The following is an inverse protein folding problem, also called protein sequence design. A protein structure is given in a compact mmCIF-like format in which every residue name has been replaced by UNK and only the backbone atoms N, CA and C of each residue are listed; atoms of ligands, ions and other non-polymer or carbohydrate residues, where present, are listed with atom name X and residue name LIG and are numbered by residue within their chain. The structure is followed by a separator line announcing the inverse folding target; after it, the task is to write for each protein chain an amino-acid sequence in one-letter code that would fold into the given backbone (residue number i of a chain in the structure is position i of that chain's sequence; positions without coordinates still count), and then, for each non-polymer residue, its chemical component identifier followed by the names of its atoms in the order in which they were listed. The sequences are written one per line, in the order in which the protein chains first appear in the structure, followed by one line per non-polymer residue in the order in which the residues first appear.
data_IF_048567004083
#
_entry.id   IF_048567004083
#
_cell.length_a   1.000
_cell.length_b   1.000
_cell.length_c   1.000
_cell.angle_alpha   90.00
_cell.angle_beta   90.00
_cell.angle_gamma   90.00
#
_symmetry.space_group_name_H-M   'P 1'
#
loop_
_entity.id
_entity.type
_entity.pdbx_description
1 polymer ?
#
# COMPACT_ATOMS: atom_id res chain seq x y z
N UNK A 1 19.69 -12.38 -14.41
CA UNK A 1 18.28 -11.76 -13.71
C UNK A 1 17.38 -12.12 -14.50
N UNK A 2 16.29 -13.84 -13.49
CA UNK A 2 15.18 -13.56 -14.56
C UNK A 2 14.08 -12.77 -14.91
N UNK A 3 13.21 -12.72 -15.77
CA UNK A 3 12.13 -12.02 -16.21
C UNK A 3 11.40 -11.75 -15.00
N UNK A 4 11.05 -12.72 -14.53
CA UNK A 4 10.17 -13.02 -13.01
C UNK A 4 10.35 -11.96 -11.99
N UNK A 5 11.95 -12.18 -11.79
CA UNK A 5 12.24 -11.06 -10.71
C UNK A 5 11.95 -9.87 -11.07
N UNK A 6 12.19 -8.83 -11.95
CA UNK A 6 11.84 -8.10 -12.36
C UNK A 6 10.53 -7.66 -12.88
N UNK A 7 9.47 -7.91 -13.13
CA UNK A 7 8.51 -8.32 -13.14
C UNK A 7 7.57 -7.90 -11.66
N UNK A 8 7.84 -8.94 -10.80
CA UNK A 8 7.92 -8.75 -9.48
C UNK A 8 8.25 -7.77 -8.91
N UNK A 9 9.39 -7.17 -8.88
CA UNK A 9 10.06 -5.78 -8.37
C UNK A 9 8.99 -5.10 -9.10
N UNK A 10 8.85 -4.91 -9.95
CA UNK A 10 7.98 -3.93 -10.34
C UNK A 10 6.45 -3.65 -10.01
N UNK A 11 5.71 -4.73 -9.94
CA UNK A 11 5.03 -5.29 -9.53
C UNK A 11 4.59 -4.47 -7.78
N UNK A 12 5.07 -5.03 -7.19
CA UNK A 12 5.54 -4.30 -5.58
C UNK A 12 5.61 -2.96 -5.68
N UNK A 13 6.26 -2.28 -6.54
CA UNK A 13 6.61 -1.03 -6.67
C UNK A 13 5.57 -0.20 -6.79
N UNK A 14 4.76 -0.41 -7.59
CA UNK A 14 3.34 -0.27 -8.29
C UNK A 14 2.34 0.14 -7.09
N UNK A 15 1.86 -1.62 -7.04
CA UNK A 15 1.37 -1.97 -5.63
C UNK A 15 1.40 -0.84 -4.28
N UNK A 16 2.72 -0.49 -3.59
CA UNK A 16 2.89 0.22 -2.77
C UNK A 16 2.18 1.61 -3.19
N UNK A 17 3.04 1.97 -4.46
CA UNK A 17 2.56 3.60 -4.86
C UNK A 17 0.88 3.74 -4.89
N UNK A 18 0.15 2.60 -5.47
CA UNK A 18 -1.79 2.90 -5.38
C UNK A 18 -2.51 2.80 -4.14
N UNK A 19 -1.37 1.67 -2.82
CA UNK A 19 -1.70 1.96 -1.88
C UNK A 19 -1.74 3.49 -0.95
N UNK A 20 -0.26 3.79 -1.18
CA UNK A 20 -0.02 5.64 -0.39
C UNK A 20 -1.02 6.04 -1.38
N UNK A 21 -1.19 6.53 -2.47
CA UNK A 21 -2.36 6.96 -3.04
C UNK A 21 -3.21 7.25 -2.92
N UNK A 22 -4.45 6.05 -2.25
CA UNK A 22 -5.49 5.83 -2.08
C UNK A 22 -5.85 6.33 -0.63
N UNK A 23 -4.63 6.06 0.47
CA UNK A 23 -4.52 6.63 1.48
C UNK A 23 -5.11 8.60 1.35
N UNK A 24 -3.83 8.79 0.99
CA UNK A 24 -4.17 10.18 0.22
C UNK A 24 -5.48 10.65 -0.15
N UNK A 25 -5.86 9.70 -0.72
CA UNK A 25 -7.19 10.89 -1.94
C UNK A 25 -8.32 10.91 -0.68
N UNK A 26 -7.87 9.18 0.30
CA UNK A 26 -8.97 8.85 1.10
C UNK A 26 -8.68 9.79 2.97
N UNK A 27 -7.65 10.63 2.87
CA UNK A 27 -7.10 11.43 4.17
C UNK A 27 -6.88 9.96 5.27
N UNK A 28 -6.17 9.06 4.77
CA UNK A 28 -5.94 7.72 5.85
C UNK A 28 -7.14 7.43 6.12
N UNK A 29 -8.36 7.21 5.53
CA UNK A 29 -9.33 6.30 6.04
C UNK A 29 -9.26 5.16 5.13
N UNK A 30 -8.66 3.79 5.56
CA UNK A 30 -7.79 2.75 5.74
C UNK A 30 -9.46 1.92 4.93
N UNK A 31 -10.45 2.04 5.44
CA UNK A 31 -11.64 1.67 5.10
C UNK A 31 -12.02 1.73 3.46
N UNK A 32 -12.18 3.12 3.04
CA UNK A 32 -12.59 4.02 2.26
C UNK A 32 -11.18 3.59 1.20
N UNK A 33 -10.00 3.90 1.37
CA UNK A 33 -8.72 3.03 0.57
C UNK A 33 -8.78 2.16 0.26
N UNK A 34 -9.57 1.07 1.29
CA UNK A 34 -9.83 -0.15 0.74
C UNK A 34 -11.17 -0.87 -0.50
N UNK A 35 -11.88 0.21 -0.48
CA UNK A 35 -12.59 0.10 -0.93
C UNK A 35 -12.64 0.54 -2.65
N UNK A 36 -11.97 2.01 -2.44
CA UNK A 36 -11.02 2.32 -3.81
C UNK A 36 -10.42 1.91 -4.65
N UNK A 37 -9.88 0.36 -3.05
CA UNK A 37 -8.72 0.01 -4.13
C UNK A 37 -9.37 -1.57 -4.98
N UNK A 38 -10.65 -1.84 -4.65
CA UNK A 38 -11.32 -3.19 -4.39
C UNK A 38 -10.92 -4.43 -3.97
N UNK A 39 -10.27 -3.86 -2.75
CA UNK A 39 -9.87 -4.77 -1.94
C UNK A 39 -11.04 -4.82 -0.38
N UNK A 40 -10.34 -6.50 0.07
CA UNK A 40 -10.74 -6.58 1.35
C UNK A 40 -10.19 -5.96 2.35
N UNK A 41 -10.83 -5.23 3.56
CA UNK A 41 -10.12 -4.79 4.76
C UNK A 41 -8.76 -5.44 4.86
N UNK A 42 -9.00 -6.27 5.01
CA UNK A 42 -7.75 -7.63 5.51
C UNK A 42 -6.68 -7.73 5.06
N UNK A 43 -7.30 -7.72 3.05
CA UNK A 43 -5.86 -7.83 2.31
C UNK A 43 -5.36 -6.35 2.31
N UNK A 44 -5.83 -5.16 2.14
CA UNK A 44 -5.34 -4.02 2.59
C UNK A 44 -4.11 -3.91 3.43
N UNK A 45 -4.93 -4.33 5.03
CA UNK A 45 -4.08 -4.22 6.25
C UNK A 45 -2.21 -4.92 6.26
N UNK A 46 -2.99 -6.40 4.70
CA UNK A 46 -2.01 -7.40 5.16
C UNK A 46 -0.47 -6.73 4.42
N UNK A 47 -0.97 -5.95 3.24
CA UNK A 47 -0.19 -5.26 2.32
C UNK A 47 0.16 -3.71 2.75
N UNK A 48 -0.30 -2.93 3.89
CA UNK A 48 -0.06 -1.79 4.31
C UNK A 48 1.58 -2.51 5.04
N UNK A 49 1.20 -3.70 5.75
CA UNK A 49 2.34 -4.22 6.52
C UNK A 49 3.55 -4.76 6.21
N UNK A 50 2.93 -5.63 4.81
CA UNK A 50 4.28 -5.88 3.85
C UNK A 50 5.03 -4.92 3.39
N UNK A 51 4.43 -3.67 2.87
CA UNK A 51 5.18 -2.79 2.16
C UNK A 51 5.80 -1.27 3.42
N UNK A 52 5.82 -1.51 4.97
CA UNK A 52 5.82 -0.97 5.66
C UNK A 52 5.15 0.39 5.85
N UNK A 53 4.13 0.88 5.03
CA UNK A 53 3.18 1.58 4.75
C UNK A 53 1.95 2.21 6.11
N UNK A 54 2.18 3.26 6.33
CA UNK A 54 1.06 4.08 7.84
C UNK A 54 1.87 3.35 8.77
N UNK A 55 3.47 3.28 8.82
CA UNK A 55 3.57 3.22 10.59
C UNK A 55 4.76 4.30 10.22
N UNK A 56 5.02 5.74 9.50
CA UNK A 56 5.74 6.98 9.46
C UNK A 56 4.83 7.48 10.79
N UNK A 57 5.76 7.65 11.84
CA UNK A 57 6.89 8.45 12.81
C UNK A 57 6.05 9.75 12.51
N UNK A 58 4.73 10.14 12.93
CA UNK A 58 4.48 11.89 13.35
C UNK A 58 4.47 11.57 14.93
N UNK A 59 6.15 11.36 15.28
CA UNK A 59 6.88 12.31 16.65
C UNK A 59 8.32 12.74 16.00
N UNK A 60 7.88 13.61 15.24
CA UNK A 60 9.00 14.92 15.12
C UNK A 60 8.59 15.24 16.38
N UNK A 61 9.75 15.28 17.60
CA UNK A 61 9.86 16.09 18.80
C UNK A 61 8.98 17.57 18.73
#
# INVERSE_FOLDING_TARGET
VPLKQLVRESTDVIEALCIEAALKLTQDNRAAAAELLGLSRQSLYTKLRRFDIGDSEDNVI
#
